data_IF_545220054800
#
_entry.id   IF_545220054800
#
_cell.length_a   1.000
_cell.length_b   1.000
_cell.length_c   1.000
_cell.angle_alpha   90.00
_cell.angle_beta   90.00
_cell.angle_gamma   90.00
#
_symmetry.space_group_name_H-M   'P 1'
#
loop_
_entity.id
_entity.type
_entity.pdbx_description
1 polymer ?
#
# COMPACT_ATOMS: atom_id res chain seq x y z
N UNK A 1 -11.33 -28.85 -7.47
CA UNK A 1 -10.54 -28.33 -6.99
C UNK A 1 -10.81 -27.14 -6.76
N UNK A 2 -11.27 -26.97 -6.37
CA UNK A 2 -11.23 -25.74 -6.68
C UNK A 2 -10.05 -25.08 -6.75
N UNK A 3 -9.60 -24.55 -7.12
CA UNK A 3 -8.75 -23.98 -7.58
C UNK A 3 -8.84 -23.42 -6.96
N UNK A 4 -7.82 -23.60 -5.66
CA UNK A 4 -7.35 -22.88 -5.26
C UNK A 4 -6.72 -22.08 -5.20
N UNK A 5 -7.13 -20.99 -4.43
CA UNK A 5 -6.95 -19.86 -4.51
C UNK A 5 -5.56 -19.12 -4.10
N UNK A 6 -4.91 -18.51 -5.10
CA UNK A 6 -3.61 -18.45 -5.07
C UNK A 6 -3.11 -17.77 -3.45
N UNK A 7 -2.51 -18.04 -2.36
CA UNK A 7 -2.23 -17.20 -1.67
C UNK A 7 -1.27 -15.89 -1.89
N UNK A 8 -1.74 -15.36 -1.05
CA UNK A 8 -0.45 -13.78 -1.31
C UNK A 8 0.52 -13.99 -0.48
N UNK A 9 1.75 -13.83 -1.35
CA UNK A 9 2.92 -14.18 -0.69
C UNK A 9 3.48 -13.04 0.35
N UNK A 10 3.71 -11.71 -0.27
CA UNK A 10 4.49 -10.65 0.22
C UNK A 10 3.11 -9.56 0.55
N UNK A 11 3.39 -9.28 1.63
CA UNK A 11 2.14 -7.19 1.55
C UNK A 11 3.27 -6.59 2.16
N UNK A 12 3.29 -5.18 0.64
CA UNK A 12 4.09 -4.05 0.63
C UNK A 12 3.15 -3.31 1.11
N UNK A 13 3.68 -2.63 2.01
CA UNK A 13 3.27 -1.45 2.98
C UNK A 13 3.95 -0.12 3.03
N UNK A 14 3.14 0.45 2.23
CA UNK A 14 3.62 2.35 2.02
C UNK A 14 2.77 3.36 2.50
N UNK A 15 4.05 3.52 3.85
CA UNK A 15 3.49 4.56 4.62
C UNK A 15 4.01 5.66 3.88
N UNK A 16 2.53 6.96 3.81
CA UNK A 16 2.61 7.83 2.70
C UNK A 16 2.35 9.09 3.49
N UNK A 17 2.73 10.45 3.04
CA UNK A 17 2.41 11.37 3.79
C UNK A 17 2.69 12.77 2.52
N UNK A 18 1.29 12.98 1.91
CA UNK A 18 1.12 13.70 0.88
C UNK A 18 1.94 13.80 -0.42
N UNK A 19 2.64 14.71 -0.84
CA UNK A 19 3.56 14.14 -2.39
C UNK A 19 2.82 13.39 -2.97
N UNK A 20 1.81 13.64 -3.67
CA UNK A 20 1.08 12.64 -5.05
C UNK A 20 2.25 11.76 -5.89
N UNK A 21 2.62 12.20 -6.26
CA UNK A 21 3.77 12.24 -7.60
C UNK A 21 4.74 10.92 -7.37
N UNK A 22 5.36 11.08 -6.03
CA UNK A 22 5.60 10.37 -5.55
C UNK A 22 5.05 8.86 -5.29
N UNK A 23 4.08 8.84 -4.41
CA UNK A 23 3.17 7.67 -4.89
C UNK A 23 3.00 7.10 -5.64
N UNK A 24 2.27 7.87 -6.81
CA UNK A 24 2.10 7.50 -8.53
C UNK A 24 2.94 6.71 -8.93
N UNK A 25 4.32 7.68 -8.10
CA UNK A 25 5.50 6.82 -9.08
C UNK A 25 6.05 5.22 -8.27
N UNK A 26 5.65 5.50 -7.30
CA UNK A 26 5.66 4.21 -6.50
C UNK A 26 4.98 2.82 -7.21
N UNK A 27 3.79 3.59 -7.24
CA UNK A 27 2.33 2.28 -7.31
C UNK A 27 2.99 2.05 -8.84
N UNK A 28 3.09 2.65 -10.09
CA UNK A 28 3.09 2.57 -11.40
C UNK A 28 4.45 1.44 -11.14
N UNK A 29 5.75 1.82 -10.81
CA UNK A 29 6.84 0.80 -10.80
C UNK A 29 6.30 -0.78 -10.09
N UNK A 30 5.76 -0.59 -9.15
CA UNK A 30 5.04 -1.87 -8.89
C UNK A 30 4.10 -3.00 -9.40
N UNK A 31 3.08 -1.81 -10.18
CA UNK A 31 2.19 -2.32 -11.00
C UNK A 31 3.47 -2.93 -12.35
N UNK A 32 4.20 -2.37 -12.75
CA UNK A 32 4.76 -3.50 -13.71
C UNK A 32 5.99 -4.26 -13.14
N UNK A 33 6.08 -4.66 -12.05
CA UNK A 33 7.18 -5.37 -12.01
C UNK A 33 6.01 -7.20 -12.45
N UNK A 34 7.29 -7.66 -12.75
CA UNK A 34 6.88 -9.22 -13.16
C UNK A 34 6.06 -10.09 -12.34
N UNK A 35 6.98 -9.92 -10.81
CA UNK A 35 6.28 -10.94 -9.66
C UNK A 35 4.74 -10.14 -9.20
N UNK A 36 3.90 -10.64 -9.44
CA UNK A 36 2.50 -10.46 -9.20
C UNK A 36 1.86 -11.13 -8.19
N UNK A 37 2.33 -12.01 -7.39
CA UNK A 37 1.74 -12.65 -6.14
C UNK A 37 2.08 -11.40 -5.30
N UNK A 38 1.66 -10.28 -4.90
CA UNK A 38 1.24 -9.57 -3.88
C UNK A 38 0.10 -8.91 -3.70
N UNK A 39 0.21 -7.89 -2.66
CA UNK A 39 -0.73 -7.07 -2.60
C UNK A 39 0.07 -5.73 -1.80
N UNK A 40 -0.84 -4.59 -2.21
CA UNK A 40 -0.34 -3.76 -1.55
C UNK A 40 -1.05 -2.28 -0.99
N UNK A 41 -0.92 -2.28 0.16
CA UNK A 41 -1.67 -1.07 1.70
C UNK A 41 -1.18 -0.36 1.20
N UNK A 42 -1.80 0.88 1.10
CA UNK A 42 -0.94 2.37 1.15
C UNK A 42 -1.69 2.95 2.52
N UNK A 43 -0.81 3.19 3.57
CA UNK A 43 -0.79 3.80 4.74
C UNK A 43 -1.25 5.26 4.49
N UNK A 44 -2.27 5.86 4.43
CA UNK A 44 -2.23 7.34 4.71
C UNK A 44 -2.13 8.01 5.74
N UNK A 45 -1.01 8.51 6.34
CA UNK A 45 -0.56 9.53 7.41
C UNK A 45 -1.39 10.98 7.53
N UNK A 46 -2.18 10.94 7.20
CA UNK A 46 -3.39 12.52 7.13
C UNK A 46 -2.62 13.44 6.18
N UNK A 47 -2.61 13.32 5.53
CA UNK A 47 -2.19 13.66 3.62
C UNK A 47 -3.24 14.78 3.93
N UNK A 48 -3.14 15.75 3.78
CA UNK A 48 -3.69 16.75 3.14
C UNK A 48 -4.02 17.43 1.96
N UNK A 49 -3.04 16.74 0.83
CA UNK A 49 -2.62 17.37 -0.84
C UNK A 49 -3.98 16.19 -1.53
N UNK A 50 -4.91 15.69 -0.88
CA UNK A 50 -5.96 14.81 -2.09
C UNK A 50 -5.52 14.11 -2.81
N UNK A 51 -3.57 13.11 -2.23
CA UNK A 51 -3.26 12.33 -3.02
C UNK A 51 -4.01 11.03 -3.09
N UNK A 52 -4.89 10.62 -2.22
CA UNK A 52 -5.40 9.70 -1.86
C UNK A 52 -6.50 9.62 -2.52
N UNK A 53 -7.27 11.02 -2.88
CA UNK A 53 -8.49 10.48 -3.89
C UNK A 53 -8.23 9.76 -5.22
N UNK A 54 -7.81 10.31 -5.75
CA UNK A 54 -6.49 9.99 -7.11
C UNK A 54 -6.06 8.75 -7.27
N UNK A 55 -5.20 8.46 -5.97
CA UNK A 55 -4.88 7.10 -6.04
C UNK A 55 -5.95 5.96 -6.11
N UNK A 56 -6.99 6.10 -4.81
CA UNK A 56 -7.89 5.75 -4.83
C UNK A 56 -9.14 4.54 -6.24
N UNK A 57 -9.43 5.99 -7.15
CA UNK A 57 -9.54 6.21 -8.46
C UNK A 57 -9.06 5.41 -9.30
N UNK A 58 -7.57 5.42 -9.58
CA UNK A 58 -6.94 5.37 -10.25
C UNK A 58 -6.30 3.60 -10.14
N UNK A 59 -5.96 3.29 -9.05
CA UNK A 59 -5.68 2.04 -8.58
C UNK A 59 -6.56 1.42 -7.76
N UNK A 60 -7.44 0.88 -8.47
CA UNK A 60 -8.76 -0.14 -7.56
C UNK A 60 -8.16 -1.25 -6.75
N UNK A 61 -6.70 -1.72 -7.02
CA UNK A 61 -6.63 -3.02 -6.24
C UNK A 61 -6.16 -2.88 -5.26
N UNK A 62 -5.82 -2.07 -4.61
CA UNK A 62 -4.48 -1.17 -3.50
C UNK A 62 -5.85 -1.39 -2.45
N UNK A 63 -5.01 -1.68 -1.18
CA UNK A 63 -5.97 -1.23 0.31
C UNK A 63 -5.08 -0.14 0.59
N UNK A 64 -6.00 0.96 0.93
CA UNK A 64 -6.05 2.10 1.44
C UNK A 64 -6.16 2.38 2.98
N UNK A 65 -5.75 2.58 4.43
CA UNK A 65 -5.84 2.69 5.52
C UNK A 65 -5.38 4.18 5.54
N UNK A 66 -6.47 5.01 6.15
CA UNK A 66 -6.54 6.30 6.21
C UNK A 66 -6.34 6.42 7.63
N UNK A 67 -5.14 6.93 8.38
CA UNK A 67 -5.12 7.06 9.64
C UNK A 67 -5.50 9.24 10.03
N UNK A 68 -6.08 9.41 11.05
CA UNK A 68 -6.34 10.61 11.58
C UNK A 68 -5.13 11.54 11.21
N UNK A 69 -3.96 11.00 11.86
CA UNK A 69 -2.89 11.66 12.30
C UNK A 69 -1.85 11.27 11.65
N UNK A 70 -0.64 11.69 11.31
CA UNK A 70 0.98 11.58 11.03
C UNK A 70 1.45 10.59 12.12
N UNK A 71 1.66 9.15 11.62
CA UNK A 71 1.77 8.30 12.79
C UNK A 71 3.41 8.11 12.57
N UNK A 72 4.42 8.63 11.61
CA UNK A 72 5.04 9.09 10.88
C UNK A 72 5.18 7.03 10.49
N UNK A 73 6.79 7.16 9.79
CA UNK A 73 7.10 6.11 9.25
C UNK A 73 6.71 4.48 9.86
N UNK A 74 7.31 4.55 11.28
CA UNK A 74 7.11 3.14 12.06
C UNK A 74 5.44 2.85 12.41
N UNK A 75 5.17 4.09 13.00
CA UNK A 75 3.40 3.84 12.90
C UNK A 75 2.74 3.85 11.82
N UNK A 76 2.94 3.76 10.88
CA UNK A 76 2.58 3.58 9.45
C UNK A 76 2.60 2.45 9.24
N UNK A 77 3.93 1.83 9.45
CA UNK A 77 4.08 0.32 8.74
C UNK A 77 3.67 -0.55 10.02
N UNK A 78 3.24 -0.22 11.38
CA UNK A 78 2.74 -1.22 12.43
C UNK A 78 1.20 -0.86 11.78
N UNK A 79 0.68 0.38 11.10
CA UNK A 79 -0.70 0.06 11.08
C UNK A 79 -0.90 -0.92 10.04
N UNK A 80 -0.42 -0.33 8.54
CA UNK A 80 -0.52 -1.08 7.37
C UNK A 80 -0.28 -3.28 8.02
N UNK A 81 1.07 -3.04 8.67
CA UNK A 81 0.95 -4.32 8.77
C UNK A 81 -0.48 -5.67 9.59
N UNK A 82 -1.41 -4.28 10.30
CA UNK A 82 -2.32 -5.45 11.01
C UNK A 82 -3.32 -5.85 9.88
N UNK A 83 -3.22 -5.51 8.69
CA UNK A 83 -3.96 -5.85 7.61
C UNK A 83 -3.51 -6.88 6.67
N UNK A 84 -1.97 -6.93 6.89
CA UNK A 84 -1.35 -7.50 6.24
C UNK A 84 -2.03 -9.08 5.72
N UNK A 85 -1.73 -9.86 4.74
CA UNK A 85 -2.56 -11.33 4.17
C UNK A 85 -1.31 -11.59 3.79
N UNK A 86 -0.11 -11.02 3.17
CA UNK A 86 1.30 -11.87 3.03
C UNK A 86 2.05 -12.79 3.99
N UNK A 87 2.57 -13.58 3.70
CA UNK A 87 3.44 -14.41 4.80
C UNK A 87 4.46 -13.44 5.02
N UNK A 88 5.28 -12.48 3.99
CA UNK A 88 6.08 -11.37 3.81
C UNK A 88 5.82 -10.26 3.82
N UNK A 89 6.67 -9.33 5.13
CA UNK A 89 6.07 -7.68 5.02
C UNK A 89 6.87 -7.41 4.20
N UNK A 90 7.05 -6.14 3.21
CA UNK A 90 7.77 -5.79 2.37
C UNK A 90 7.52 -4.32 2.63
N UNK A 91 8.15 -3.14 3.88
CA UNK A 91 8.04 -1.75 3.53
C UNK A 91 8.79 -0.86 2.85
N UNK A 92 7.98 0.01 2.57
CA UNK A 92 8.36 0.08 1.26
C UNK A 92 8.58 1.96 1.55
N UNK A 93 9.65 2.71 1.60
CA UNK A 93 9.49 3.95 2.12
C UNK A 93 9.27 4.90 0.75
N UNK A 94 8.50 5.65 0.71
CA UNK A 94 8.41 6.42 -0.68
C UNK A 94 8.37 7.98 -0.21
#
# INVERSE_FOLDING_TARGET
MAQEERSIIVSVIIPHHNNKQILVDCLDSLHQSTYKNFEIIVVDNASSDNSINDVRSNYPDITIIQSLKNLGYAGGCNLGAIDAKGEYLFFLNN
#
